data_IF_332730708959
#
_entry.id   IF_332730708959
#
_cell.length_a   1.000
_cell.length_b   1.000
_cell.length_c   1.000
_cell.angle_alpha   90.00
_cell.angle_beta   90.00
_cell.angle_gamma   90.00
#
_symmetry.space_group_name_H-M   'P 1'
#
loop_
_entity.id
_entity.type
_entity.pdbx_description
1 polymer ?
#
# COMPACT_ATOMS: atom_id res chain seq x y z
N UNK A 1 10.34 16.67 0.60
CA UNK A 1 11.10 15.34 0.67
C UNK A 1 9.95 13.88 0.90
N UNK A 2 9.40 14.04 2.04
CA UNK A 2 8.57 12.98 2.62
C UNK A 2 6.82 12.99 1.68
N UNK A 3 6.91 14.16 1.53
CA UNK A 3 5.29 14.42 0.96
C UNK A 3 5.07 14.04 -0.89
N UNK A 4 6.15 13.44 -1.75
CA UNK A 4 6.22 13.36 -2.87
C UNK A 4 6.74 11.92 -3.26
N UNK A 5 6.69 11.04 -2.03
CA UNK A 5 6.88 9.86 -1.56
C UNK A 5 5.43 9.38 -0.72
N UNK A 6 4.88 9.92 0.13
CA UNK A 6 3.64 9.79 0.42
C UNK A 6 2.25 9.89 -0.88
N UNK A 7 2.90 11.28 -1.14
CA UNK A 7 1.75 10.93 -2.59
C UNK A 7 1.65 10.20 -3.88
N UNK A 8 2.97 9.95 -4.04
CA UNK A 8 2.49 8.89 -5.03
C UNK A 8 2.69 7.56 -4.67
N UNK A 9 2.67 7.26 -2.90
CA UNK A 9 1.91 5.70 -2.94
C UNK A 9 0.79 5.83 -2.51
N UNK A 10 0.37 7.09 -2.45
CA UNK A 10 -1.24 7.14 -2.12
C UNK A 10 -2.19 6.80 -3.55
N UNK A 11 -1.32 7.73 -4.44
CA UNK A 11 -2.07 7.46 -5.89
C UNK A 11 -1.62 6.19 -6.14
N UNK A 12 -0.61 5.38 -6.13
CA UNK A 12 -0.54 3.85 -6.35
C UNK A 12 -1.60 3.09 -6.01
N UNK A 13 -1.85 3.44 -4.09
CA UNK A 13 -2.54 2.62 -3.67
C UNK A 13 -4.04 2.69 -4.06
N UNK A 14 -4.56 3.80 -4.49
CA UNK A 14 -6.12 4.08 -4.89
C UNK A 14 -6.34 3.32 -6.31
N UNK A 15 -4.78 2.92 -7.02
CA UNK A 15 -5.50 1.98 -8.39
C UNK A 15 -5.46 0.54 -7.93
N UNK A 16 -5.44 0.30 -6.07
CA UNK A 16 -5.58 -1.02 -6.11
C UNK A 16 -6.79 -1.73 -5.66
N UNK A 17 -7.76 -1.63 -6.54
CA UNK A 17 -8.96 -1.64 -7.13
C UNK A 17 -9.58 -3.26 -7.28
N UNK A 18 -8.80 -4.14 -7.71
CA UNK A 18 -8.93 -5.31 -7.73
C UNK A 18 -7.83 -5.95 -7.00
N UNK A 19 -7.83 -7.46 -6.86
CA UNK A 19 -6.62 -9.04 -6.68
C UNK A 19 -5.81 -8.71 -7.34
N UNK A 20 -4.68 -7.61 -7.79
CA UNK A 20 -3.74 -7.20 -8.99
C UNK A 20 -2.43 -7.62 -8.03
N UNK A 21 -2.24 -9.20 -8.39
CA UNK A 21 -0.41 -9.13 -8.20
C UNK A 21 0.89 -8.47 -8.49
N UNK A 22 0.81 -8.01 -9.80
CA UNK A 22 1.67 -6.73 -10.07
C UNK A 22 1.51 -5.21 -9.39
N UNK A 23 0.08 -4.82 -8.49
CA UNK A 23 0.53 -4.01 -8.81
C UNK A 23 0.60 -3.74 -7.12
N UNK A 24 0.18 -5.08 -6.35
CA UNK A 24 0.75 -5.33 -4.73
C UNK A 24 2.09 -5.79 -4.80
N UNK A 25 2.97 -6.20 -5.38
CA UNK A 25 4.15 -6.17 -5.68
C UNK A 25 4.90 -4.88 -5.70
N UNK A 26 4.56 -3.98 -7.10
CA UNK A 26 5.08 -2.64 -6.83
C UNK A 26 4.92 -2.14 -5.67
N UNK A 27 3.35 -1.91 -5.14
CA UNK A 27 3.58 -1.29 -3.91
C UNK A 27 4.12 -2.12 -2.48
N UNK A 28 4.50 -3.14 -2.65
CA UNK A 28 5.59 -3.88 -1.77
C UNK A 28 7.23 -3.24 -1.85
N UNK A 29 7.46 -3.24 -3.30
CA UNK A 29 8.62 -2.87 -3.64
C UNK A 29 8.63 -0.97 -3.44
N UNK A 30 8.01 -0.48 -3.30
CA UNK A 30 7.64 0.48 -3.20
C UNK A 30 8.02 1.41 -1.74
N UNK A 31 7.57 0.32 -0.86
CA UNK A 31 6.92 0.29 0.46
C UNK A 31 8.98 -0.22 1.44
N UNK A 32 9.30 -1.30 0.81
CA UNK A 32 10.79 -1.13 0.97
C UNK A 32 11.83 -0.37 0.74
N UNK A 33 11.59 0.20 -0.76
CA UNK A 33 12.37 1.52 -0.98
C UNK A 33 12.23 2.80 -0.04
N UNK A 34 11.38 3.12 0.96
CA UNK A 34 10.85 3.86 1.53
C UNK A 34 10.36 3.53 3.08
N UNK A 35 11.40 2.85 3.50
CA UNK A 35 11.23 2.12 5.12
C UNK A 35 11.42 3.23 6.04
N UNK A 36 12.04 4.15 5.64
CA UNK A 36 12.00 5.97 6.59
C UNK A 36 10.64 6.26 6.60
N UNK A 37 10.14 6.41 5.72
CA UNK A 37 8.72 6.57 5.71
C UNK A 37 7.51 5.60 6.13
N UNK A 38 7.98 4.71 6.52
CA UNK A 38 6.94 3.11 7.07
C UNK A 38 5.89 3.83 7.85
N UNK A 39 5.90 4.30 8.87
CA UNK A 39 4.60 5.08 10.05
C UNK A 39 3.46 5.88 8.47
N UNK A 40 4.07 6.67 7.87
CA UNK A 40 3.09 7.31 7.03
C UNK A 40 2.71 6.37 5.56
N UNK A 41 3.17 5.23 5.53
CA UNK A 41 2.53 4.37 3.99
C UNK A 41 1.64 3.41 5.65
N UNK A 42 1.92 3.16 6.50
CA UNK A 42 0.74 2.28 7.25
C UNK A 42 -0.20 3.14 7.11
N UNK A 43 -0.21 4.65 7.66
CA UNK A 43 -1.62 5.13 7.88
C UNK A 43 -2.27 5.31 6.21
N UNK A 44 -1.44 5.14 5.59
CA UNK A 44 -2.25 5.50 4.15
C UNK A 44 -3.40 3.71 3.51
N UNK A 45 -2.51 2.88 4.39
CA UNK A 45 -3.48 1.85 3.78
C UNK A 45 -4.07 1.43 4.17
N UNK A 46 -4.74 2.18 6.28
CA UNK A 46 -5.39 1.89 6.80
C UNK A 46 -6.40 2.90 6.60
N UNK A 47 -6.11 3.95 5.85
CA UNK A 47 -7.21 4.95 5.78
C UNK A 47 -7.73 4.61 4.42
N UNK A 48 -6.88 3.81 3.53
CA UNK A 48 -7.48 2.60 2.18
C UNK A 48 -8.62 1.92 2.86
N UNK A 49 -8.22 1.45 3.40
CA UNK A 49 -8.67 -0.20 4.26
C UNK A 49 -10.18 0.13 5.05
N UNK A 50 -10.13 1.44 5.49
CA UNK A 50 -11.18 2.31 5.92
C UNK A 50 -12.57 2.78 4.90
N UNK A 51 -12.06 3.55 3.56
CA UNK A 51 -12.41 3.86 2.76
C UNK A 51 -13.06 2.49 1.49
N UNK A 52 -12.46 1.87 1.27
CA UNK A 52 -12.14 0.94 0.55
C UNK A 52 -13.81 0.01 0.85
N UNK A 53 -14.65 -0.17 -0.88
CA UNK A 53 -15.76 -0.91 -0.76
C UNK A 53 -15.26 -2.41 -0.15
N UNK A 54 -15.98 -3.52 0.31
CA UNK A 54 -15.82 -4.87 0.68
C UNK A 54 -15.38 -5.68 -0.44
N UNK A 55 -15.43 -5.32 -1.72
CA UNK A 55 -14.93 -6.00 -2.75
C UNK A 55 -13.04 -5.34 -3.01
N UNK A 56 -12.63 -4.49 -2.27
CA UNK A 56 -11.35 -4.10 -1.87
C UNK A 56 -10.78 -3.92 -0.89
N UNK A 57 -11.61 -4.24 -0.14
CA UNK A 57 -10.66 -4.67 1.45
C UNK A 57 -9.53 -5.75 1.07
N UNK A 58 -10.05 -6.64 0.69
CA UNK A 58 -9.18 -7.59 -0.07
C UNK A 58 -8.25 -7.90 -0.25
N UNK A 59 -8.00 -6.93 -1.68
CA UNK A 59 -6.88 -6.59 -2.31
C UNK A 59 -5.85 -5.65 -1.25
N UNK A 60 -5.97 -5.15 -0.47
CA UNK A 60 -5.34 -3.68 0.62
C UNK A 60 -4.80 -5.08 1.46
N UNK A 61 -5.07 -5.74 1.95
CA UNK A 61 -5.57 -6.81 2.88
C UNK A 61 -4.17 -7.72 2.61
N UNK A 62 -4.34 -8.00 1.16
CA UNK A 62 -3.02 -9.05 0.37
C UNK A 62 -1.88 -8.00 0.20
N UNK A 63 -1.90 -6.71 -0.06
CA UNK A 63 -0.92 -6.00 0.28
C UNK A 63 -0.14 -5.97 1.34
N UNK A 64 -1.01 -6.12 2.54
CA UNK A 64 -0.30 -5.65 4.14
C UNK A 64 0.39 -7.36 3.95
N UNK A 65 0.11 -8.20 4.05
CA UNK A 65 0.69 -9.70 4.01
C UNK A 65 1.77 -9.92 3.36
N UNK A 66 1.54 -9.01 1.98
CA UNK A 66 3.21 -9.43 1.52
C UNK A 66 3.80 -8.27 2.02
N UNK A 67 3.48 -6.87 2.23
CA UNK A 67 4.35 -6.05 2.80
C UNK A 67 5.24 -6.85 4.13
N UNK A 68 4.70 -7.34 5.23
CA UNK A 68 4.80 -8.12 6.37
C UNK A 68 5.83 -9.20 5.86
N UNK A 69 5.36 -10.59 5.05
CA UNK A 69 6.51 -11.05 4.09
C UNK A 69 7.48 -10.68 3.65
N UNK A 70 7.55 -9.68 3.07
CA UNK A 70 8.50 -9.92 2.21
C UNK A 70 9.44 -8.78 2.27
N UNK A 71 9.32 -7.48 3.37
CA UNK A 71 10.08 -6.70 4.12
C UNK A 71 10.18 -6.66 5.28
N UNK A 72 9.25 -7.03 6.59
CA UNK A 72 9.42 -7.32 7.61
C UNK A 72 8.03 -7.15 8.57
#
# INVERSE_FOLDING_TARGET
MADAVVEEYESSLADLTFNSKPHINMLTMLAEENVKYAPHIVRLIEAQLNKATSSEKLPVMYLMDSIVKNVG
#
